data_IF_337520317709
#
_entry.id   IF_337520317709
#
_cell.length_a   1.000
_cell.length_b   1.000
_cell.length_c   1.000
_cell.angle_alpha   90.00
_cell.angle_beta   90.00
_cell.angle_gamma   90.00
#
_symmetry.space_group_name_H-M   'P 1'
#
loop_
_entity.id
_entity.type
_entity.pdbx_description
1 polymer ?
#
# COMPACT_ATOMS: atom_id res chain seq x y z
N UNK A 1 39.79 -41.11 -63.35
CA UNK A 1 40.39 -40.77 -62.12
C UNK A 1 39.17 -39.90 -61.21
N UNK A 2 39.10 -40.83 -59.98
CA UNK A 2 37.88 -39.94 -59.01
C UNK A 2 37.89 -38.87 -58.61
N UNK A 3 36.92 -38.04 -58.51
CA UNK A 3 37.37 -36.72 -57.72
C UNK A 3 36.89 -36.89 -56.17
N UNK A 4 38.03 -36.40 -55.49
CA UNK A 4 37.99 -36.32 -54.23
C UNK A 4 36.92 -34.86 -54.32
N UNK A 5 36.01 -35.15 -53.37
CA UNK A 5 35.57 -34.51 -53.22
C UNK A 5 35.03 -33.96 -51.34
N UNK A 6 36.01 -32.68 -50.97
CA UNK A 6 35.50 -32.52 -49.42
C UNK A 6 35.10 -31.63 -48.92
N UNK A 7 33.90 -32.36 -48.41
CA UNK A 7 33.31 -31.81 -47.31
C UNK A 7 33.60 -31.25 -46.00
N UNK A 8 33.25 -29.89 -45.52
CA UNK A 8 33.57 -29.50 -44.44
C UNK A 8 32.38 -29.39 -43.59
N UNK A 9 32.04 -29.80 -43.02
CA UNK A 9 31.00 -29.31 -41.65
C UNK A 9 31.14 -28.56 -40.87
N UNK A 10 30.54 -27.24 -40.88
CA UNK A 10 30.81 -26.47 -39.88
C UNK A 10 29.41 -26.55 -38.61
N UNK A 11 29.56 -27.68 -37.51
CA UNK A 11 28.59 -27.62 -36.39
C UNK A 11 28.70 -26.77 -35.25
N UNK A 12 27.66 -25.83 -35.27
CA UNK A 12 27.53 -24.59 -34.10
C UNK A 12 26.82 -25.91 -33.10
N UNK A 13 27.53 -26.18 -32.12
CA UNK A 13 26.90 -26.41 -31.06
C UNK A 13 26.41 -25.38 -30.37
N UNK A 14 24.97 -26.16 -29.16
CA UNK A 14 24.59 -25.40 -28.78
C UNK A 14 25.11 -24.60 -27.52
N UNK A 15 24.75 -23.98 -26.55
CA UNK A 15 25.47 -23.54 -25.30
C UNK A 15 24.69 -24.30 -24.58
N UNK A 16 25.24 -24.81 -23.26
CA UNK A 16 24.35 -25.62 -22.34
C UNK A 16 23.68 -25.37 -21.50
N UNK A 17 22.34 -25.61 -21.26
CA UNK A 17 21.34 -25.04 -20.77
C UNK A 17 21.39 -24.49 -19.23
N UNK A 18 20.02 -24.04 -18.59
CA UNK A 18 20.20 -23.74 -17.16
C UNK A 18 20.22 -25.65 -16.47
N UNK A 19 20.59 -25.31 -15.55
CA UNK A 19 20.25 -27.36 -14.70
C UNK A 19 21.47 -27.93 -15.57
N UNK A 20 22.49 -27.37 -16.48
CA UNK A 20 23.49 -27.85 -16.67
C UNK A 20 25.05 -27.38 -16.22
N UNK A 21 26.07 -28.37 -17.00
CA UNK A 21 27.13 -27.85 -16.79
C UNK A 21 28.13 -28.58 -18.63
N UNK A 22 29.26 -28.08 -18.66
CA UNK A 22 29.65 -28.11 -19.86
C UNK A 22 31.15 -29.31 -19.35
N UNK A 23 31.09 -30.75 -19.87
CA UNK A 23 32.23 -31.48 -19.66
C UNK A 23 32.50 -32.58 -20.45
N UNK A 24 33.31 -32.51 -20.67
CA UNK A 24 34.08 -33.75 -21.67
C UNK A 24 33.54 -33.47 -23.00
N UNK A 25 33.27 -32.31 -23.90
CA UNK A 25 32.52 -31.78 -25.01
C UNK A 25 31.13 -31.52 -25.07
N UNK A 26 30.03 -32.16 -24.09
CA UNK A 26 28.49 -32.77 -23.81
C UNK A 26 28.18 -31.76 -22.36
N UNK A 27 27.22 -31.52 -22.73
CA UNK A 27 26.28 -30.74 -21.87
C UNK A 27 26.06 -31.62 -20.91
N UNK A 28 25.97 -31.51 -19.17
CA UNK A 28 25.45 -32.85 -18.61
C UNK A 28 24.74 -32.07 -17.89
N UNK A 29 23.56 -33.17 -17.08
CA UNK A 29 22.79 -32.64 -16.04
C UNK A 29 23.35 -32.71 -14.93
N UNK A 30 22.99 -31.51 -13.95
CA UNK A 30 23.31 -31.17 -12.42
C UNK A 30 22.55 -32.28 -11.84
N UNK A 31 23.55 -33.02 -11.06
CA UNK A 31 22.80 -34.21 -10.08
C UNK A 31 21.99 -33.66 -8.86
N UNK A 32 20.65 -32.66 -8.83
CA UNK A 32 19.87 -32.42 -8.14
C UNK A 32 19.74 -33.36 -6.56
N UNK A 33 19.33 -34.28 -7.07
CA UNK A 33 19.43 -35.39 -5.76
C UNK A 33 20.59 -35.41 -4.66
N UNK A 34 21.86 -35.03 -5.22
CA UNK A 34 22.60 -34.75 -4.75
C UNK A 34 22.86 -33.55 -4.13
N UNK A 35 22.49 -32.65 -4.31
CA UNK A 35 22.32 -31.43 -4.09
C UNK A 35 23.25 -30.23 -4.96
N UNK A 36 23.44 -30.93 -6.42
CA UNK A 36 24.03 -29.89 -7.58
C UNK A 36 22.60 -29.50 -7.87
N UNK A 37 22.87 -28.32 -8.59
CA UNK A 37 22.39 -27.37 -9.40
C UNK A 37 22.78 -26.28 -10.12
N UNK A 38 22.53 -25.82 -11.05
CA UNK A 38 23.08 -24.65 -12.03
C UNK A 38 21.96 -23.44 -12.38
N UNK A 39 21.91 -22.44 -12.11
CA UNK A 39 21.26 -21.51 -12.38
C UNK A 39 21.79 -20.00 -13.81
N UNK A 40 22.62 -20.73 -14.18
CA UNK A 40 23.49 -19.88 -15.25
C UNK A 40 23.89 -20.89 -16.77
N UNK A 41 23.91 -20.40 -17.72
CA UNK A 41 23.85 -21.02 -18.68
C UNK A 41 25.24 -20.95 -19.17
N UNK A 42 26.05 -22.20 -19.70
CA UNK A 42 27.31 -22.15 -20.04
C UNK A 42 28.22 -22.44 -18.76
N UNK A 43 27.39 -22.83 -17.73
CA UNK A 43 28.06 -23.30 -16.63
C UNK A 43 29.20 -23.98 -17.14
N UNK A 44 30.56 -24.26 -16.31
CA UNK A 44 31.43 -25.36 -16.62
C UNK A 44 31.24 -26.29 -15.39
N UNK A 45 30.67 -25.39 -13.99
CA UNK A 45 30.46 -26.26 -13.31
C UNK A 45 28.94 -25.98 -12.37
N UNK A 46 28.36 -27.75 -12.12
CA UNK A 46 27.28 -27.33 -11.09
C UNK A 46 27.69 -27.16 -9.24
N UNK A 47 27.05 -26.16 -9.00
CA UNK A 47 27.10 -25.21 -7.84
C UNK A 47 26.25 -26.19 -6.44
N UNK A 48 27.24 -26.74 -5.31
CA UNK A 48 26.07 -27.20 -4.00
C UNK A 48 25.20 -26.96 -3.31
N UNK A 49 24.54 -26.92 -3.10
CA UNK A 49 23.03 -26.50 -1.75
C UNK A 49 23.96 -25.90 -0.47
N UNK A 50 23.20 -25.18 -0.25
CA UNK A 50 24.01 -24.50 1.88
C UNK A 50 22.82 -24.29 1.90
N UNK A 51 23.22 -25.57 3.20
CA UNK A 51 22.12 -25.76 3.88
C UNK A 51 21.15 -25.08 4.90
N UNK A 52 22.81 -23.94 4.96
CA UNK A 52 22.03 -22.27 6.01
C UNK A 52 21.56 -21.58 5.28
N UNK A 53 21.08 -21.50 4.19
CA UNK A 53 20.41 -20.87 3.33
C UNK A 53 19.29 -21.17 2.03
N UNK A 54 19.55 -22.60 1.38
CA UNK A 54 18.51 -23.30 1.33
C UNK A 54 17.96 -24.02 1.59
N UNK A 55 17.01 -24.22 1.33
CA UNK A 55 15.78 -25.57 1.37
C UNK A 55 15.60 -26.82 0.57
N UNK A 56 15.99 -26.71 -0.18
CA UNK A 56 16.25 -27.61 -1.83
C UNK A 56 16.33 -26.68 -2.87
N UNK A 57 16.45 -27.76 -3.92
CA UNK A 57 17.43 -27.54 -5.34
C UNK A 57 16.61 -28.12 -5.84
N UNK A 58 16.34 -27.68 -7.71
CA UNK A 58 16.06 -28.81 -8.44
C UNK A 58 17.37 -28.45 -9.39
N UNK A 59 17.58 -28.99 -10.31
CA UNK A 59 18.94 -29.09 -11.56
C UNK A 59 18.89 -27.58 -12.01
N UNK A 60 18.21 -26.99 -12.09
CA UNK A 60 17.50 -25.02 -12.49
C UNK A 60 17.05 -24.09 -11.69
N UNK A 61 17.03 -24.38 -10.56
CA UNK A 61 16.54 -23.79 -9.33
C UNK A 61 16.46 -24.33 -7.77
N UNK A 62 16.19 -22.75 -7.23
CA UNK A 62 16.74 -23.08 -5.83
C UNK A 62 15.57 -22.89 -5.02
N UNK A 63 14.90 -22.98 -4.17
CA UNK A 63 14.45 -23.00 -3.38
C UNK A 63 14.78 -22.03 -1.86
N UNK A 64 14.77 -20.93 -1.37
CA UNK A 64 15.75 -20.43 -0.32
C UNK A 64 14.36 -20.57 1.00
N UNK A 65 15.25 -20.40 2.50
CA UNK A 65 14.95 -20.66 3.38
C UNK A 65 14.30 -19.10 3.93
N UNK A 66 13.22 -19.19 4.49
CA UNK A 66 12.80 -17.60 4.90
C UNK A 66 13.72 -17.08 6.29
N UNK A 67 13.81 -15.75 5.23
CA UNK A 67 14.51 -14.83 5.73
C UNK A 67 16.08 -14.70 4.87
N UNK A 68 16.13 -15.31 3.57
CA UNK A 68 16.60 -15.10 2.63
C UNK A 68 15.97 -14.37 1.11
N UNK A 69 16.68 -14.00 0.35
CA UNK A 69 15.86 -13.22 -0.50
C UNK A 69 17.76 -13.18 -1.55
N UNK A 70 16.61 -13.32 -3.13
CA UNK A 70 17.67 -13.16 -4.11
C UNK A 70 16.92 -12.68 -5.46
N UNK A 71 17.70 -11.66 -5.89
CA UNK A 71 17.06 -10.82 -7.09
C UNK A 71 16.68 -11.58 -8.02
N UNK A 72 17.29 -12.55 -8.59
CA UNK A 72 16.49 -13.41 -9.80
C UNK A 72 16.75 -15.33 -10.17
N UNK A 73 16.12 -15.65 -10.69
CA UNK A 73 16.52 -16.87 -11.07
C UNK A 73 17.74 -17.62 -11.87
N UNK A 74 18.61 -16.64 -12.17
CA UNK A 74 19.17 -16.43 -13.06
C UNK A 74 21.26 -16.53 -11.99
N UNK A 75 20.55 -15.85 -10.70
CA UNK A 75 21.60 -15.58 -9.86
C UNK A 75 21.42 -16.86 -8.88
N UNK A 76 22.76 -17.19 -8.17
CA UNK A 76 23.43 -17.94 -7.59
C UNK A 76 23.47 -17.26 -5.85
N UNK A 77 23.40 -16.04 -5.87
CA UNK A 77 24.04 -15.00 -4.93
C UNK A 77 22.74 -15.42 -3.99
N UNK A 78 22.65 -15.59 -2.76
CA UNK A 78 21.12 -15.54 -1.96
C UNK A 78 21.74 -15.04 -0.50
N UNK A 79 21.30 -13.52 -0.77
CA UNK A 79 21.56 -12.84 0.54
C UNK A 79 20.67 -12.77 1.86
N UNK A 80 21.58 -12.66 2.68
CA UNK A 80 20.22 -12.24 4.24
C UNK A 80 19.54 -10.93 4.54
N UNK A 81 18.30 -11.37 4.95
CA UNK A 81 17.43 -9.68 5.13
C UNK A 81 17.86 -9.57 6.46
N UNK A 82 17.62 -7.81 6.52
CA UNK A 82 18.24 -7.49 7.98
C UNK A 82 16.95 -7.80 8.96
N UNK A 83 15.37 -7.53 8.20
CA UNK A 83 14.41 -8.28 9.09
C UNK A 83 14.06 -9.69 7.96
N UNK A 84 14.13 -10.54 9.28
CA UNK A 84 14.09 -12.44 8.40
C UNK A 84 12.34 -12.41 8.08
N UNK A 85 11.64 -11.58 8.55
CA UNK A 85 9.98 -11.23 8.48
C UNK A 85 9.71 -10.51 7.88
N UNK A 86 10.50 -10.02 6.77
CA UNK A 86 10.34 -9.24 5.34
C UNK A 86 10.74 -10.25 3.97
N UNK A 87 11.01 -11.20 4.31
CA UNK A 87 11.63 -12.21 3.17
C UNK A 87 11.33 -13.37 3.58
N UNK A 88 10.03 -13.82 2.46
CA UNK A 88 9.30 -15.37 2.77
C UNK A 88 10.08 -16.46 2.06
N UNK A 89 11.17 -16.19 1.04
CA UNK A 89 12.14 -17.37 1.06
C UNK A 89 11.64 -17.48 -0.38
N UNK A 90 11.47 -19.66 -0.22
CA UNK A 90 10.80 -20.35 -1.24
C UNK A 90 11.43 -20.02 -2.39
N UNK A 91 11.08 -20.58 -3.69
CA UNK A 91 11.01 -20.80 -4.89
C UNK A 91 11.12 -19.68 -5.87
N UNK A 92 10.24 -18.42 -5.39
CA UNK A 92 10.37 -17.18 -6.11
C UNK A 92 11.53 -16.33 -5.83
N UNK A 93 11.58 -15.29 -6.57
CA UNK A 93 12.82 -14.03 -6.74
C UNK A 93 12.32 -12.49 -6.51
N UNK A 94 13.31 -11.90 -6.52
CA UNK A 94 12.84 -10.67 -6.51
C UNK A 94 11.63 -9.75 -5.47
N UNK A 95 10.66 -9.02 -5.54
CA UNK A 95 9.93 -8.16 -4.95
C UNK A 95 8.92 -9.67 -4.58
N UNK A 96 8.72 -10.88 -5.49
CA UNK A 96 7.71 -12.04 -5.55
C UNK A 96 8.28 -12.97 -4.01
N UNK A 97 9.38 -12.61 -3.54
CA UNK A 97 9.78 -13.31 -2.86
C UNK A 97 9.85 -12.41 -1.21
N UNK A 98 9.58 -11.07 -0.90
CA UNK A 98 8.76 -10.48 0.19
C UNK A 98 7.59 -10.56 0.58
N UNK A 99 7.60 -10.14 1.63
CA UNK A 99 5.95 -10.37 2.45
C UNK A 99 5.74 -8.97 1.65
N UNK A 100 4.26 -9.26 1.68
CA UNK A 100 3.38 -8.02 1.70
C UNK A 100 3.40 -6.33 1.86
N UNK A 101 3.59 -5.75 1.22
CA UNK A 101 4.12 -4.05 1.67
C UNK A 101 5.73 -3.53 1.56
N UNK A 102 6.55 -4.91 1.11
CA UNK A 102 8.14 -4.80 1.41
C UNK A 102 8.13 -5.41 -0.60
N UNK A 103 9.23 -4.43 -0.53
CA UNK A 103 10.06 -4.36 -2.05
C UNK A 103 11.47 -4.21 -2.05
N UNK A 104 11.75 -4.33 -3.33
CA UNK A 104 13.55 -3.60 -3.48
C UNK A 104 14.58 -5.03 -2.97
N UNK A 105 15.90 -4.46 -3.05
CA UNK A 105 16.79 -5.86 -3.09
C UNK A 105 16.74 -5.99 -0.99
N UNK A 106 16.80 -7.28 -0.89
CA UNK A 106 16.92 -7.76 0.69
C UNK A 106 15.42 -7.46 1.20
N UNK A 107 14.48 -6.74 0.63
CA UNK A 107 13.38 -6.46 1.09
C UNK A 107 12.80 -4.91 1.95
N UNK A 108 14.32 -4.52 1.76
CA UNK A 108 14.09 -3.31 2.97
C UNK A 108 13.59 -2.03 2.57
N UNK A 109 12.48 -2.03 1.48
CA UNK A 109 11.88 -0.76 1.13
C UNK A 109 10.25 -1.53 0.99
N UNK A 110 9.36 -0.02 1.30
CA UNK A 110 8.16 -0.28 1.16
C UNK A 110 7.68 0.42 -0.11
N UNK A 111 6.79 -0.74 -0.41
CA UNK A 111 5.79 -0.37 -1.28
C UNK A 111 4.81 0.93 -1.48
N UNK A 112 5.55 2.46 -1.61
CA UNK A 112 5.00 3.40 -1.79
C UNK A 112 4.22 3.68 -2.55
N UNK A 113 4.57 3.49 -3.48
CA UNK A 113 3.99 3.90 -5.45
C UNK A 113 2.96 2.10 -5.55
N UNK A 114 2.44 1.39 -4.42
CA UNK A 114 1.37 0.19 -5.10
C UNK A 114 1.83 -0.90 -5.84
N UNK A 115 3.04 -0.75 -6.58
CA UNK A 115 4.07 -1.28 -8.03
C UNK A 115 2.62 -3.07 -7.50
N UNK A 116 2.33 -3.51 -6.79
CA UNK A 116 1.68 -4.67 -6.55
C UNK A 116 0.69 -4.92 -6.83
N UNK A 117 -0.14 -3.49 -6.78
CA UNK A 117 -1.75 -3.51 -6.70
C UNK A 117 -2.55 -3.73 -5.91
N UNK A 118 -1.90 -3.79 -4.48
CA UNK A 118 -2.59 -4.28 -3.18
C UNK A 118 -3.21 -2.72 -2.58
N UNK A 119 -1.94 -2.07 -1.91
CA UNK A 119 -1.98 -0.97 -1.24
C UNK A 119 -0.74 -0.04 -1.23
N UNK A 120 -0.56 1.19 -0.98
CA UNK A 120 0.94 1.87 -0.65
C UNK A 120 0.81 1.15 0.90
N UNK A 121 2.14 1.56 1.15
CA UNK A 121 3.15 1.08 2.45
C UNK A 121 4.11 1.85 2.43
N UNK A 122 4.32 2.42 3.78
CA UNK A 122 5.05 3.48 4.53
C UNK A 122 6.38 2.59 5.60
N UNK A 123 7.30 3.39 5.75
CA UNK A 123 8.55 2.80 6.88
C UNK A 123 7.98 3.57 8.32
N UNK A 124 7.60 2.97 9.22
CA UNK A 124 7.45 2.94 10.37
C UNK A 124 8.74 3.85 11.05
N UNK A 125 8.49 4.89 12.07
CA UNK A 125 9.48 5.20 12.86
C UNK A 125 10.48 3.57 13.57
N UNK A 126 9.97 2.54 13.21
CA UNK A 126 10.43 1.35 13.86
C UNK A 126 11.52 0.46 12.78
N UNK A 127 11.29 1.46 11.34
CA UNK A 127 11.76 0.93 10.25
C UNK A 127 10.56 -0.41 9.47
N UNK A 128 9.27 -0.84 9.81
CA UNK A 128 8.41 -1.98 9.42
C UNK A 128 7.35 -1.08 8.81
N UNK A 129 7.36 -1.95 7.26
CA UNK A 129 6.15 -1.39 6.55
C UNK A 129 5.13 -1.48 6.94
N UNK A 130 4.20 -0.28 6.81
CA UNK A 130 2.62 -0.45 7.52
C UNK A 130 1.80 0.39 6.41
N UNK A 131 0.75 -0.17 6.08
CA UNK A 131 -0.45 0.14 5.11
C UNK A 131 -0.37 1.75 5.44
N UNK A 132 0.11 2.35 4.08
CA UNK A 132 -0.99 3.82 4.19
C UNK A 132 -2.36 4.04 4.43
N UNK A 133 -2.57 4.13 5.42
CA UNK A 133 -3.89 4.63 5.64
C UNK A 133 -4.64 5.56 5.61
N UNK A 134 -5.27 6.19 4.70
CA UNK A 134 -5.48 7.24 4.48
C UNK A 134 -6.11 8.27 5.45
N UNK A 135 -5.80 8.17 6.91
CA UNK A 135 -6.39 8.26 7.98
C UNK A 135 -6.11 9.75 7.70
N UNK A 136 -5.35 10.77 7.70
CA UNK A 136 -4.89 11.52 7.39
C UNK A 136 -5.85 12.61 6.59
N UNK A 137 -6.25 11.95 5.17
CA UNK A 137 -7.30 12.54 4.67
C UNK A 137 -8.35 11.93 5.12
N UNK A 138 -8.97 11.13 6.19
CA UNK A 138 -10.14 11.14 6.54
C UNK A 138 -10.15 11.98 8.08
N UNK A 139 -9.20 12.71 8.52
CA UNK A 139 -9.32 13.10 9.28
C UNK A 139 -9.49 14.82 8.80
N UNK A 140 -8.60 15.09 7.75
CA UNK A 140 -8.91 16.70 7.32
C UNK A 140 -10.54 16.60 6.56
N UNK A 141 -10.96 15.63 6.22
CA UNK A 141 -12.50 15.48 5.85
C UNK A 141 -13.51 16.27 7.30
N UNK A 142 -12.99 15.13 8.05
CA UNK A 142 -13.97 15.45 9.44
C UNK A 142 -13.50 16.55 10.04
N UNK A 143 -12.55 17.34 10.32
CA UNK A 143 -12.43 18.54 10.89
C UNK A 143 -13.31 19.52 9.67
N UNK A 144 -12.98 19.27 8.10
CA UNK A 144 -13.71 20.64 7.75
C UNK A 144 -15.40 20.26 7.53
N UNK A 145 -16.15 19.40 8.21
CA UNK A 145 -17.63 18.72 8.29
C UNK A 145 -17.38 19.54 9.69
N UNK A 146 -16.72 19.14 10.85
CA UNK A 146 -17.25 19.72 12.04
C UNK A 146 -17.10 21.62 11.91
N UNK A 147 -16.25 21.94 11.20
CA UNK A 147 -16.47 23.46 11.14
C UNK A 147 -17.53 23.78 9.98
N UNK A 148 -18.04 23.10 9.19
CA UNK A 148 -19.21 23.40 8.58
C UNK A 148 -20.49 23.29 9.72
N UNK A 149 -20.58 22.04 10.12
CA UNK A 149 -21.71 21.90 11.36
C UNK A 149 -21.51 23.43 12.31
N UNK A 150 -20.55 23.90 13.02
CA UNK A 150 -20.02 24.98 13.55
C UNK A 150 -20.91 25.98 13.18
N UNK A 151 -20.60 26.52 11.85
CA UNK A 151 -20.99 27.72 11.45
C UNK A 151 -22.40 28.02 11.26
N UNK A 152 -22.97 26.86 10.66
CA UNK A 152 -24.51 26.66 10.88
C UNK A 152 -24.88 26.56 11.63
N UNK A 153 -24.97 26.26 13.08
CA UNK A 153 -25.04 26.19 14.37
C UNK A 153 -25.17 27.63 14.92
N UNK A 154 -24.12 28.25 14.76
CA UNK A 154 -23.88 29.92 15.31
C UNK A 154 -24.21 30.50 14.72
N UNK A 155 -24.71 30.21 12.97
CA UNK A 155 -25.97 31.26 12.23
C UNK A 155 -26.88 31.24 12.69
N UNK A 156 -27.49 30.04 12.94
CA UNK A 156 -28.81 29.78 13.41
C UNK A 156 -29.25 30.70 14.93
N UNK A 157 -28.47 30.19 15.47
CA UNK A 157 -28.37 30.50 16.59
C UNK A 157 -28.75 31.90 17.02
N UNK A 158 -27.38 33.12 15.95
CA UNK A 158 -27.88 34.28 15.75
C UNK A 158 -29.19 34.89 15.29
N UNK A 159 -30.13 33.76 14.56
CA UNK A 159 -31.22 33.99 13.71
C UNK A 159 -32.22 34.11 14.91
N UNK A 160 -31.77 33.01 15.59
CA UNK A 160 -32.97 32.75 16.87
C UNK A 160 -33.01 33.91 18.00
N UNK A 161 -31.60 34.10 18.70
CA UNK A 161 -31.30 35.61 19.18
C UNK A 161 -32.19 36.85 18.75
N UNK A 162 -31.91 36.88 17.47
CA UNK A 162 -33.05 38.41 16.85
C UNK A 162 -34.10 37.96 16.86
N UNK A 163 -35.12 37.29 16.16
CA UNK A 163 -35.93 36.50 16.22
C UNK A 163 -36.56 36.59 18.07
N UNK A 164 -35.74 36.36 18.96
CA UNK A 164 -36.55 36.32 20.05
C UNK A 164 -36.50 37.71 20.74
N UNK A 165 -35.69 38.38 20.35
CA UNK A 165 -35.70 40.44 20.74
C UNK A 165 -36.62 40.58 19.63
N UNK A 166 -37.06 40.44 18.70
CA UNK A 166 -38.26 40.75 17.94
C UNK A 166 -39.54 40.66 18.52
N UNK A 167 -39.54 39.22 19.43
CA UNK A 167 -40.93 38.64 19.47
C UNK A 167 -41.31 39.53 21.16
N UNK A 168 -40.08 39.70 21.78
CA UNK A 168 -40.14 40.52 22.82
C UNK A 168 -40.63 41.86 22.58
N UNK A 169 -40.05 42.86 21.78
CA UNK A 169 -40.41 43.65 21.48
C UNK A 169 -42.09 43.87 21.07
N UNK A 170 -42.16 43.10 20.35
CA UNK A 170 -43.76 42.87 19.30
C UNK A 170 -44.88 42.76 20.44
N UNK A 171 -44.10 42.11 21.54
CA UNK A 171 -45.14 41.82 22.79
C UNK A 171 -45.52 43.04 23.60
N UNK A 172 -44.41 43.75 23.65
CA UNK A 172 -44.33 44.90 24.36
C UNK A 172 -45.09 45.68 23.65
N UNK A 173 -45.31 45.84 22.42
CA UNK A 173 -45.78 47.26 21.75
C UNK A 173 -47.43 46.41 21.94
N UNK A 174 -47.99 45.56 21.94
CA UNK A 174 -49.07 45.13 22.21
C UNK A 174 -49.78 45.28 23.38
N UNK A 175 -49.12 44.75 24.62
CA UNK A 175 -49.12 45.42 25.99
C UNK A 175 -49.59 46.90 26.34
N UNK A 176 -48.68 47.70 25.47
CA UNK A 176 -48.84 48.84 25.53
C UNK A 176 -49.94 49.77 24.56
N UNK A 177 -50.43 49.09 23.24
CA UNK A 177 -51.55 49.71 22.96
C UNK A 177 -52.80 49.20 23.57
N UNK A 178 -52.86 47.82 24.39
CA UNK A 178 -54.05 47.30 24.90
C UNK A 178 -54.43 48.09 25.83
N UNK A 179 -53.15 48.63 26.91
CA UNK A 179 -53.34 49.61 27.91
C UNK A 179 -53.95 51.04 27.39
N UNK A 180 -53.84 51.67 26.61
CA UNK A 180 -54.08 53.06 25.51
C UNK A 180 -55.37 52.54 25.08
N UNK A 181 -55.32 51.35 24.70
CA UNK A 181 -57.22 51.31 24.11
C UNK A 181 -58.00 51.35 25.27
N UNK A 182 -57.55 50.73 26.48
CA UNK A 182 -58.76 50.38 27.94
C UNK A 182 -58.43 52.05 28.33
N UNK A 183 -57.30 52.71 28.85
CA UNK A 183 -57.50 54.02 29.08
C UNK A 183 -58.71 54.60 27.99
N UNK A 184 -58.67 54.94 27.27
CA UNK A 184 -59.46 55.43 26.12
C UNK A 184 -60.79 55.22 26.43
N UNK A 185 -61.29 54.11 25.93
CA UNK A 185 -62.25 53.83 26.20
C UNK A 185 -62.67 53.72 28.06
N UNK A 186 -62.21 53.85 28.83
CA UNK A 186 -62.28 54.64 30.45
C UNK A 186 -62.68 55.82 30.36
N UNK A 187 -61.77 56.66 29.41
CA UNK A 187 -62.27 57.85 29.71
C UNK A 187 -63.63 58.23 29.17
N UNK A 188 -63.83 57.76 28.06
CA UNK A 188 -65.14 57.69 26.95
C UNK A 188 -66.09 57.41 28.26
N UNK A 189 -65.89 56.36 29.07
CA UNK A 189 -67.21 55.68 29.42
C UNK A 189 -67.37 56.78 30.67
N UNK A 190 -66.29 57.68 31.32
CA UNK A 190 -66.64 58.38 32.13
C UNK A 190 -67.47 60.07 31.82
N UNK A 191 -67.03 60.31 30.70
CA UNK A 191 -67.33 61.43 30.30
C UNK A 191 -69.19 61.49 29.76
N UNK A 192 -69.35 59.74 29.74
CA UNK A 192 -70.89 59.44 29.14
C UNK A 192 -71.38 59.45 30.38
N UNK A 193 -70.91 59.28 32.05
CA UNK A 193 -71.76 59.25 32.59
C UNK A 193 -71.80 60.89 33.46
N UNK A 194 -71.24 61.77 32.97
CA UNK A 194 -71.55 63.17 33.82
C UNK A 194 -72.36 64.07 33.18
N UNK A 195 -72.60 63.47 31.84
CA UNK A 195 -74.42 64.14 31.10
C UNK A 195 -75.29 63.25 31.65
#
# INVERSE_FOLDING_TARGET
MPQNYNFIFKIKTLPCGIGEYYSKKQCLKCDYDKGYYSVRKNSVECQRLDPTKMKSVTSYQIELLTGFWRHSYYSHYVEQCENSASCLGGWNVDYESCSIGYIGAICNECDIYNIRGQYSYIKSLSGICQKKEKQQEILLITFVLMLFIFVITYVISLLKSEMHMMFKRMKQLTIHYRILFQCEIGINLMILKIN
#
